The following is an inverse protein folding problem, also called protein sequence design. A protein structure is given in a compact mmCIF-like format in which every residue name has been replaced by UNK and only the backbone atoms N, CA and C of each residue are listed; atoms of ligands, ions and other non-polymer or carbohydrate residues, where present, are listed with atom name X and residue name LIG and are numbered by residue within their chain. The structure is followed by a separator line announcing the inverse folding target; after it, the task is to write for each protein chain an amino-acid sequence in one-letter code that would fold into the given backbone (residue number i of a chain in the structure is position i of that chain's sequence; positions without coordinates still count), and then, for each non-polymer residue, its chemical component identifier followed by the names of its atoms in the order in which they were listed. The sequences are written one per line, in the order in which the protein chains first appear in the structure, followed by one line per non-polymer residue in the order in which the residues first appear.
data_IF_286597131056
#
_entry.id   IF_286597131056
#
_cell.length_a   1.000
_cell.length_b   1.000
_cell.length_c   1.000
_cell.angle_alpha   90.00
_cell.angle_beta   90.00
_cell.angle_gamma   90.00
#
_symmetry.space_group_name_H-M   'P 1'
#
loop_
_entity.id
_entity.type
_entity.pdbx_description
1 polymer ?
#
# COMPACT_ATOMS: atom_id res chain seq x y z
N UNK A 1 -18.06 -15.86 -12.13
CA UNK A 1 -16.75 -15.68 -12.53
C UNK A 1 -16.20 -14.62 -12.17
N UNK A 2 -15.77 -13.88 -10.67
CA UNK A 2 -15.39 -12.93 -10.51
C UNK A 2 -14.80 -12.27 -11.88
N UNK A 3 -14.34 -11.36 -12.67
CA UNK A 3 -13.32 -11.44 -13.62
C UNK A 3 -12.28 -10.51 -13.13
N UNK A 4 -10.87 -11.21 -13.02
CA UNK A 4 -9.59 -11.02 -12.62
C UNK A 4 -9.77 -9.78 -12.89
N UNK A 5 -10.29 -8.61 -13.57
CA UNK A 5 -10.18 -7.21 -14.09
C UNK A 5 -11.01 -6.42 -13.53
N UNK A 6 -12.28 -6.95 -12.49
CA UNK A 6 -13.14 -6.50 -11.94
C UNK A 6 -12.93 -5.15 -10.92
N UNK A 7 -11.75 -4.63 -10.73
CA UNK A 7 -11.02 -3.41 -10.42
C UNK A 7 -10.77 -2.53 -11.57
N UNK A 8 -10.74 -2.93 -13.12
CA UNK A 8 -10.60 -2.50 -13.73
C UNK A 8 -8.50 -2.22 -13.81
N UNK A 9 -7.96 -3.68 -13.37
CA UNK A 9 -6.45 -3.47 -13.29
C UNK A 9 -6.06 -2.71 -11.86
N UNK A 10 -6.89 -1.79 -11.21
CA UNK A 10 -6.47 -1.25 -10.33
C UNK A 10 -5.79 -1.88 -9.15
N UNK A 11 -6.45 -3.20 -9.16
CA UNK A 11 -6.20 -3.53 -7.67
C UNK A 11 -4.72 -4.51 -8.24
N UNK A 12 -4.48 -5.28 -8.88
CA UNK A 12 -2.98 -5.59 -10.02
C UNK A 12 -2.09 -4.48 -9.36
N UNK A 13 -2.10 -3.27 -9.91
CA UNK A 13 -1.47 -1.99 -10.19
C UNK A 13 -1.35 -1.60 -8.58
N UNK A 14 -2.20 -1.77 -7.67
CA UNK A 14 -1.68 -1.52 -6.47
C UNK A 14 -0.80 -2.78 -5.52
N UNK A 15 -1.20 -4.12 -5.75
CA UNK A 15 -0.35 -4.98 -5.30
C UNK A 15 0.74 -4.63 -5.76
N UNK A 16 1.26 -4.26 -7.37
CA UNK A 16 2.42 -4.79 -7.83
C UNK A 16 3.15 -3.28 -7.42
N UNK A 17 2.72 -2.28 -6.95
CA UNK A 17 3.03 -1.33 -6.11
C UNK A 17 3.52 -2.02 -4.85
N UNK A 18 3.07 -2.64 -4.40
CA UNK A 18 2.88 -3.27 -3.29
C UNK A 18 4.01 -3.96 -2.74
N UNK A 19 4.38 -5.12 -3.95
CA UNK A 19 5.60 -5.92 -3.78
C UNK A 19 6.84 -4.86 -4.02
N UNK A 20 6.78 -3.80 -4.90
CA UNK A 20 8.03 -3.47 -5.20
C UNK A 20 8.80 -2.09 -4.35
N UNK A 21 7.22 -2.12 -3.31
CA UNK A 21 7.78 -1.24 -2.14
C UNK A 21 8.63 -2.34 -1.57
N UNK A 22 7.81 -3.41 -1.13
CA UNK A 22 8.24 -4.15 -0.33
C UNK A 22 10.02 -4.49 -0.50
N UNK A 23 9.98 -4.68 -2.17
CA UNK A 23 11.55 -5.02 -2.71
C UNK A 23 12.67 -3.76 -2.01
N UNK A 24 11.99 -2.65 -2.35
CA UNK A 24 12.77 -1.23 -2.05
C UNK A 24 13.59 -1.26 -0.26
N UNK A 25 12.30 -1.37 0.29
CA UNK A 25 12.74 -1.89 1.72
C UNK A 25 13.32 -3.10 2.04
N UNK A 26 13.38 -4.02 1.81
CA UNK A 26 14.35 -5.04 1.69
C UNK A 26 16.05 -4.44 1.16
N UNK A 27 15.97 -3.73 0.03
CA UNK A 27 17.07 -3.28 -0.23
C UNK A 27 17.35 -2.31 0.66
N UNK A 28 16.67 -2.00 2.08
CA UNK A 28 17.07 -0.73 2.45
C UNK A 28 17.02 0.58 2.15
N UNK A 29 16.49 0.38 0.84
CA UNK A 29 15.52 1.98 0.37
C UNK A 29 15.04 2.76 0.95
N UNK A 30 14.81 4.07 1.56
CA UNK A 30 13.67 4.58 2.25
C UNK A 30 12.40 5.05 1.23
N UNK A 31 12.98 5.13 0.47
CA UNK A 31 11.72 5.47 -1.11
C UNK A 31 10.45 3.84 -0.79
N UNK A 32 10.90 2.96 -0.69
CA UNK A 32 10.05 2.43 0.08
C UNK A 32 8.86 2.27 0.64
N UNK A 33 8.77 3.30 1.62
CA UNK A 33 7.74 3.75 2.41
C UNK A 33 6.88 4.64 2.08
N UNK A 34 7.82 5.05 1.23
CA UNK A 34 6.72 5.88 0.50
C UNK A 34 5.95 5.58 -0.76
N UNK A 35 6.58 4.46 -1.16
CA UNK A 35 5.96 3.85 -2.49
C UNK A 35 4.69 2.74 -1.93
N UNK A 36 5.11 2.46 -0.39
CA UNK A 36 4.46 1.67 0.17
C UNK A 36 2.93 2.40 0.52
N UNK A 37 3.00 3.59 1.27
CA UNK A 37 1.83 4.63 1.54
C UNK A 37 0.98 4.46 0.39
N UNK A 38 2.08 4.84 -0.80
CA UNK A 38 0.56 5.38 -2.04
C UNK A 38 0.30 3.73 -2.25
N UNK A 39 0.21 2.64 -2.27
CA UNK A 39 -0.19 1.54 -2.27
C UNK A 39 -1.31 1.45 -1.48
N UNK A 40 -1.29 1.49 -0.25
CA UNK A 40 -2.14 1.73 1.08
C UNK A 40 -2.92 2.79 0.33
N UNK A 41 -3.49 3.76 -0.13
CA UNK A 41 -3.83 4.58 -0.28
C UNK A 41 -5.40 4.49 -1.74
N UNK A 42 -4.18 3.68 -2.49
CA UNK A 42 -5.23 3.15 -3.77
C UNK A 42 -5.74 1.97 -3.05
N UNK A 43 -5.39 0.87 -2.19
CA UNK A 43 -6.32 -0.29 -1.68
C UNK A 43 -7.16 0.44 -0.87
N UNK A 44 -7.21 1.93 0.33
CA UNK A 44 -8.16 2.74 0.94
C UNK A 44 -9.44 2.79 -0.26
N UNK A 45 -9.03 3.12 -1.30
CA UNK A 45 -10.29 3.97 -2.18
C UNK A 45 -10.79 2.64 -2.50
N UNK A 46 -10.00 1.13 -2.92
CA UNK A 46 -10.53 0.23 -3.96
C UNK A 46 -11.89 -0.49 -2.57
N UNK A 47 -11.18 -0.59 -1.30
CA UNK A 47 -11.59 -1.07 -0.17
C UNK A 47 -12.89 -0.25 -0.12
N UNK A 48 -13.18 1.31 0.10
CA UNK A 48 -14.30 1.59 0.42
C UNK A 48 -15.33 1.50 -1.33
N UNK A 49 -14.45 1.84 -2.22
CA UNK A 49 -15.47 2.62 -2.71
C UNK A 49 -15.86 1.39 -4.30
N UNK A 50 -14.99 0.08 -4.15
CA UNK A 50 -15.26 -0.61 -5.24
C UNK A 50 -15.46 -2.31 -4.86
N UNK A 51 -15.12 -2.61 -3.57
CA UNK A 51 -15.13 -3.60 -2.58
C UNK A 51 -16.03 -3.75 -1.14
N UNK A 52 -16.45 -2.51 -0.84
CA UNK A 52 -17.05 -2.36 0.28
C UNK A 52 -16.49 -2.89 1.59
N UNK A 53 -15.33 -3.26 1.61
CA UNK A 53 -15.19 -4.12 2.36
C UNK A 53 -13.72 -3.06 3.37
N UNK A 54 -14.55 -2.30 4.49
CA UNK A 54 -14.12 -1.89 5.77
C UNK A 54 -13.23 -2.49 6.43
N UNK A 55 -12.62 -3.71 6.53
CA UNK A 55 -11.36 -4.19 6.81
C UNK A 55 -10.65 -3.94 6.04
N UNK A 56 -10.52 -3.91 4.68
CA UNK A 56 -8.99 -3.46 4.10
C UNK A 56 -8.95 -2.53 4.09
N UNK A 57 -9.95 -1.29 3.94
CA UNK A 57 -9.56 0.02 3.99
C UNK A 57 -8.77 0.50 5.46
N UNK A 58 -9.44 -0.14 6.63
CA UNK A 58 -8.71 0.54 8.11
C UNK A 58 -7.63 -0.20 8.11
N UNK A 59 -7.64 -1.48 7.49
CA UNK A 59 -6.26 -2.40 7.65
C UNK A 59 -5.12 -1.58 6.56
N UNK A 60 -5.42 -1.10 5.32
CA UNK A 60 -4.60 -0.37 4.70
C UNK A 60 -4.17 1.31 5.45
N UNK A 61 -4.72 2.18 5.78
CA UNK A 61 -5.11 3.15 6.74
C UNK A 61 -4.13 2.79 8.17
N UNK A 62 -4.07 1.89 8.52
CA UNK A 62 -2.98 1.86 9.66
C UNK A 62 -1.97 1.38 9.07
N UNK A 63 -1.55 0.42 8.15
CA UNK A 63 -0.58 0.59 8.01
C UNK A 63 0.21 1.57 6.83
N UNK A 64 -0.73 2.75 6.40
CA UNK A 64 -0.30 3.95 5.75
C UNK A 64 0.53 4.56 7.05
N UNK A 65 -0.19 4.82 8.07
CA UNK A 65 0.26 5.26 9.13
C UNK A 65 1.83 4.91 9.88
N UNK A 66 2.07 3.59 9.97
CA UNK A 66 2.68 2.49 9.54
C UNK A 66 4.18 3.00 9.11
N UNK A 67 3.95 3.27 7.77
CA UNK A 67 4.46 3.80 6.56
C UNK A 67 5.06 4.93 6.51
N UNK A 68 4.47 6.05 6.47
CA UNK A 68 4.55 7.19 7.49
C UNK A 68 5.39 7.83 8.47
N UNK A 69 5.38 6.64 9.52
CA UNK A 69 6.28 6.87 10.84
C UNK A 69 7.47 6.46 10.21
N UNK A 70 7.71 5.49 9.31
CA UNK A 70 8.57 4.68 9.30
C UNK A 70 9.37 5.48 8.25
N UNK A 71 8.89 6.57 7.40
CA UNK A 71 9.65 7.20 6.48
C UNK A 71 10.44 8.13 7.61
N UNK A 72 9.76 8.51 8.45
CA UNK A 72 10.37 9.82 9.38
C UNK A 72 10.89 9.73 10.31
N UNK A 73 11.19 8.29 11.15
CA UNK A 73 12.10 7.57 11.52
C UNK A 73 13.38 6.86 11.22
N UNK A 74 13.32 6.68 10.19
CA UNK A 74 14.31 6.26 9.31
C UNK A 74 16.14 6.53 9.07
N UNK A 75 15.89 7.81 9.54
CA UNK A 75 17.09 8.88 9.64
C UNK A 75 17.13 8.80 11.22
N UNK A 76 16.98 8.58 11.95
CA UNK A 76 16.91 9.02 13.17
C UNK A 76 18.11 7.56 13.93
N UNK A 77 17.78 6.65 13.24
CA UNK A 77 18.56 5.31 13.75
C UNK A 77 19.66 5.30 12.77
N UNK A 78 19.92 5.33 11.47
CA UNK A 78 21.33 5.69 11.00
C UNK A 78 22.75 6.31 11.49
#
# INVERSE_FOLDING_TARGET
MSSIFAHYGVDWFAMALSLYAAYLLGNKQKLGFIVFAISNIIWIVLGIFFMSSMGMALGNFAFFLINVRGFISWNKTS
#
